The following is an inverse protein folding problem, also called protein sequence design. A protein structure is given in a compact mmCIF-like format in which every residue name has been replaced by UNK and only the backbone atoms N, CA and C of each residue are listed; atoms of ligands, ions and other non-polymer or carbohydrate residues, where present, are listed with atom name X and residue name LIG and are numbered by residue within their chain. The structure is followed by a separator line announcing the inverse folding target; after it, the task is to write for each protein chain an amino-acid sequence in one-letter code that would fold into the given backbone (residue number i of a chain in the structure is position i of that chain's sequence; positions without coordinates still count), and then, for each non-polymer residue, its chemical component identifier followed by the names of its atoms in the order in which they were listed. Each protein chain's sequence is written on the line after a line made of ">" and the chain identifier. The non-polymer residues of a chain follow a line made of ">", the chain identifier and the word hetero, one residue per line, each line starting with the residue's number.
data_IF_336573041005
#
_entry.id   IF_336573041005
#
_cell.length_a   1.000
_cell.length_b   1.000
_cell.length_c   1.000
_cell.angle_alpha   90.00
_cell.angle_beta   90.00
_cell.angle_gamma   90.00
#
_symmetry.space_group_name_H-M   'P 1'
#
loop_
_entity.id
_entity.type
_entity.pdbx_description
1 polymer ?
#
# COMPACT_ATOMS: atom_id res chain seq x y z
N UNK A 1 -67.15 -19.03 -28.95
CA UNK A 1 -66.49 -19.14 -27.82
C UNK A 1 -65.58 -18.78 -28.11
N UNK A 2 -64.11 -17.61 -27.60
CA UNK A 2 -62.61 -17.89 -28.08
C UNK A 2 -62.04 -17.68 -26.45
N UNK A 3 -61.30 -19.05 -26.04
CA UNK A 3 -60.42 -18.92 -25.34
C UNK A 3 -59.28 -17.82 -25.58
N UNK A 4 -59.29 -16.74 -24.76
CA UNK A 4 -57.51 -16.14 -24.73
C UNK A 4 -56.93 -16.85 -23.30
N UNK A 5 -56.04 -17.47 -24.09
CA UNK A 5 -54.55 -18.08 -22.89
C UNK A 5 -53.90 -16.61 -22.78
N UNK A 6 -54.08 -15.94 -21.38
CA UNK A 6 -53.19 -14.80 -21.05
C UNK A 6 -51.59 -15.91 -20.55
N UNK A 7 -50.36 -15.82 -21.68
CA UNK A 7 -49.20 -15.83 -21.04
C UNK A 7 -48.86 -14.76 -19.64
N UNK A 8 -48.84 -15.57 -18.54
CA UNK A 8 -47.61 -14.78 -17.62
C UNK A 8 -46.52 -15.11 -17.71
N UNK A 9 -46.17 -13.24 -18.40
CA UNK A 9 -44.87 -13.64 -18.25
C UNK A 9 -44.09 -13.21 -16.35
N UNK A 10 -43.54 -14.14 -16.24
CA UNK A 10 -42.72 -14.03 -15.05
C UNK A 10 -41.58 -12.93 -15.37
N UNK A 11 -41.12 -11.68 -15.09
CA UNK A 11 -39.78 -11.16 -15.03
C UNK A 11 -39.35 -11.46 -14.03
N UNK A 12 -38.19 -12.12 -13.98
CA UNK A 12 -37.58 -12.11 -13.42
C UNK A 12 -36.52 -11.07 -13.05
N UNK A 13 -37.06 -10.59 -11.69
CA UNK A 13 -36.12 -9.27 -11.39
C UNK A 13 -34.69 -9.73 -11.35
N UNK A 14 -33.99 -9.09 -11.33
CA UNK A 14 -32.78 -8.77 -10.71
C UNK A 14 -32.28 -9.23 -9.41
N UNK A 15 -31.97 -10.30 -9.42
CA UNK A 15 -31.54 -11.06 -8.37
C UNK A 15 -30.39 -9.90 -7.45
N UNK A 16 -30.48 -8.97 -6.68
CA UNK A 16 -29.69 -7.59 -5.98
C UNK A 16 -29.14 -8.37 -5.10
N UNK A 17 -27.08 -8.51 -5.48
CA UNK A 17 -26.12 -8.92 -4.91
C UNK A 17 -26.39 -8.75 -3.30
N UNK A 18 -26.92 -10.07 -2.64
CA UNK A 18 -27.03 -9.70 -1.46
C UNK A 18 -25.19 -9.36 -0.55
N UNK A 19 -25.37 -8.03 0.46
CA UNK A 19 -24.35 -7.59 0.59
C UNK A 19 -23.71 -8.21 1.44
N UNK A 20 -22.14 -8.43 1.21
CA UNK A 20 -21.54 -9.78 1.42
C UNK A 20 -20.73 -9.11 2.67
N UNK A 21 -20.46 -9.47 3.73
CA UNK A 21 -19.47 -8.72 5.03
C UNK A 21 -17.96 -9.40 4.53
N UNK A 22 -17.12 -9.29 4.35
CA UNK A 22 -15.71 -9.74 3.69
C UNK A 22 -14.73 -8.84 3.93
N UNK A 23 -13.59 -8.65 4.38
CA UNK A 23 -13.29 -9.86 5.28
C UNK A 23 -14.08 -9.79 6.81
N UNK A 24 -14.09 -10.69 7.35
CA UNK A 24 -14.61 -10.90 8.78
C UNK A 24 -13.69 -11.25 9.86
N UNK A 25 -13.23 -10.36 10.19
CA UNK A 25 -12.06 -10.83 11.51
C UNK A 25 -12.35 -11.25 13.04
N UNK A 26 -12.18 -12.08 13.69
CA UNK A 26 -12.65 -12.71 14.51
C UNK A 26 -11.46 -12.63 15.93
N UNK A 27 -12.25 -12.55 17.05
CA UNK A 27 -11.23 -12.02 17.95
C UNK A 27 -10.73 -13.56 18.49
N UNK A 28 -10.20 -14.13 18.27
CA UNK A 28 -9.25 -15.38 18.12
C UNK A 28 -8.28 -15.59 16.81
N UNK A 29 -8.89 -14.29 15.58
CA UNK A 29 -7.62 -14.38 14.81
C UNK A 29 -7.62 -15.06 13.41
N UNK A 30 -8.89 -15.68 13.54
CA UNK A 30 -9.25 -16.26 12.32
C UNK A 30 -9.90 -15.35 11.43
N UNK A 31 -10.00 -15.01 10.20
CA UNK A 31 -10.62 -14.73 9.40
C UNK A 31 -11.61 -15.09 8.36
N UNK A 32 -12.98 -14.72 8.05
CA UNK A 32 -13.48 -14.99 7.08
C UNK A 32 -13.87 -14.86 5.83
N UNK A 33 -13.23 -14.93 4.92
CA UNK A 33 -13.53 -14.19 3.55
C UNK A 33 -15.14 -14.76 2.71
N UNK A 34 -15.66 -13.66 2.59
CA UNK A 34 -16.51 -14.32 1.60
C UNK A 34 -16.98 -13.81 0.51
N UNK A 35 -17.15 -14.38 -0.98
CA UNK A 35 -17.49 -13.40 -2.26
C UNK A 35 -18.66 -13.92 -2.64
N UNK A 36 -19.63 -13.09 -3.38
CA UNK A 36 -20.76 -13.44 -3.84
C UNK A 36 -20.49 -13.51 -5.44
N UNK A 37 -20.34 -14.67 -6.04
CA UNK A 37 -20.34 -15.36 -7.01
C UNK A 37 -21.07 -16.32 -8.09
N UNK A 38 -22.30 -16.12 -7.77
CA UNK A 38 -23.04 -17.52 -7.97
C UNK A 38 -23.19 -17.81 -9.66
N UNK A 39 -22.80 -17.55 -10.65
CA UNK A 39 -21.93 -17.61 -11.75
C UNK A 39 -21.09 -18.83 -11.73
N UNK A 40 -19.82 -18.56 -11.26
CA UNK A 40 -18.64 -18.78 -11.07
C UNK A 40 -18.71 -20.24 -10.51
N UNK A 41 -17.69 -21.03 -11.44
CA UNK A 41 -17.66 -22.28 -11.24
C UNK A 41 -16.17 -22.57 -9.85
N UNK A 42 -15.24 -21.99 -10.18
CA UNK A 42 -14.08 -21.81 -9.14
C UNK A 42 -13.68 -20.76 -8.44
N UNK A 43 -13.32 -20.61 -6.83
CA UNK A 43 -13.32 -19.53 -6.59
C UNK A 43 -12.32 -19.79 -5.54
N UNK A 44 -11.13 -19.32 -5.69
CA UNK A 44 -9.71 -19.57 -4.62
C UNK A 44 -9.44 -18.42 -4.05
N UNK A 45 -9.20 -18.71 -2.68
CA UNK A 45 -8.20 -17.69 -1.94
C UNK A 45 -7.25 -17.58 -2.10
N UNK A 46 -6.38 -16.21 -2.65
CA UNK A 46 -5.07 -16.13 -2.29
C UNK A 46 -4.61 -15.39 -1.41
N UNK A 47 -3.90 -15.65 -0.38
CA UNK A 47 -3.75 -15.02 1.19
C UNK A 47 -2.16 -15.02 1.43
N UNK A 48 -2.07 -14.19 1.81
CA UNK A 48 -0.79 -13.91 2.55
C UNK A 48 -0.43 -15.18 3.81
N UNK A 49 1.14 -15.67 4.19
CA UNK A 49 0.39 -16.77 5.13
C UNK A 49 -0.30 -17.93 5.06
N UNK A 50 -1.27 -18.17 4.31
CA UNK A 50 -2.24 -18.93 4.08
C UNK A 50 -2.26 -19.77 2.58
N UNK A 51 -2.38 -21.03 2.69
CA UNK A 51 -2.10 -22.18 1.72
C UNK A 51 -3.17 -21.71 0.77
N UNK A 52 -3.23 -21.90 -0.79
CA UNK A 52 -4.39 -21.46 -1.68
C UNK A 52 -5.02 -22.31 -1.67
N UNK A 53 -6.22 -21.95 -1.14
CA UNK A 53 -7.43 -23.07 -0.87
C UNK A 53 -8.66 -22.38 -1.33
N UNK A 54 -9.66 -23.66 -1.92
CA UNK A 54 -10.51 -23.47 -2.81
C UNK A 54 -11.26 -22.78 -1.43
N UNK A 55 -12.46 -22.00 -1.96
CA UNK A 55 -13.77 -22.03 -1.24
C UNK A 55 -15.13 -22.34 -1.58
N UNK A 56 -15.64 -22.94 -0.51
CA UNK A 56 -17.43 -23.64 -0.39
C UNK A 56 -18.09 -22.78 -0.72
N UNK A 57 -19.05 -22.98 -2.07
CA UNK A 57 -20.65 -22.16 -2.43
C UNK A 57 -21.45 -22.74 -2.12
N UNK A 58 -22.06 -21.99 -1.15
CA UNK A 58 -23.33 -22.08 -0.82
C UNK A 58 -24.86 -22.27 -1.65
N UNK A 59 -25.74 -22.33 -1.52
CA UNK A 59 -27.05 -22.17 -2.29
C UNK A 59 -27.06 -20.84 -2.92
N UNK A 60 -26.75 -20.27 -2.14
CA UNK A 60 -26.96 -18.63 -2.56
C UNK A 60 -26.25 -17.65 -3.13
N UNK A 61 -25.07 -18.31 -3.57
CA UNK A 61 -23.98 -18.34 -4.50
C UNK A 61 -23.08 -17.74 -3.84
N UNK A 62 -22.64 -17.58 -2.63
CA UNK A 62 -21.90 -17.23 -1.89
C UNK A 62 -20.87 -18.31 -1.76
N UNK A 63 -19.22 -17.40 -2.02
CA UNK A 63 -18.39 -18.70 -1.71
C UNK A 63 -17.86 -18.36 -0.10
N UNK A 64 -17.07 -19.01 0.42
CA UNK A 64 -16.76 -18.75 1.74
C UNK A 64 -15.46 -19.70 2.01
N UNK A 65 -14.83 -19.10 2.76
CA UNK A 65 -13.40 -19.63 2.99
C UNK A 65 -13.23 -19.20 4.72
N UNK A 66 -12.68 -19.94 6.01
CA UNK A 66 -12.52 -19.52 7.13
C UNK A 66 -11.23 -19.87 7.68
N UNK A 67 -10.29 -19.23 7.79
CA UNK A 67 -8.43 -19.13 8.10
C UNK A 67 -8.47 -20.30 9.19
N UNK A 68 -7.12 -21.07 9.32
CA UNK A 68 -7.03 -20.97 11.01
C UNK A 68 -6.32 -19.61 11.61
N UNK A 69 -6.46 -19.62 12.76
CA UNK A 69 -5.87 -18.53 13.83
C UNK A 69 -4.56 -17.75 13.08
N UNK A 70 -4.69 -16.53 12.66
CA UNK A 70 -3.66 -15.78 11.74
C UNK A 70 -2.97 -15.19 13.33
N UNK A 71 -1.56 -14.81 13.22
CA UNK A 71 -1.04 -14.01 13.67
C UNK A 71 -1.29 -12.17 13.64
N UNK A 72 -1.49 -11.71 14.64
CA UNK A 72 -1.14 -10.10 14.35
C UNK A 72 -0.79 -9.54 13.34
N UNK A 73 -1.35 -8.80 11.86
CA UNK A 73 -0.32 -8.36 11.38
C UNK A 73 -1.38 -7.82 9.98
N UNK A 74 -1.14 -7.23 8.92
CA UNK A 74 -1.52 -7.05 8.19
C UNK A 74 -1.17 -8.00 6.64
N UNK A 75 -2.48 -8.61 6.38
CA UNK A 75 -2.13 -9.86 5.56
C UNK A 75 -2.76 -8.94 4.04
N UNK A 76 -2.05 -9.71 2.54
CA UNK A 76 -2.40 -8.96 1.56
C UNK A 76 -2.97 -10.68 0.91
N UNK A 77 -4.24 -10.28 0.46
CA UNK A 77 -4.80 -11.19 -0.28
C UNK A 77 -5.60 -10.78 -1.61
N UNK A 78 -6.38 -11.53 -2.67
CA UNK A 78 -6.81 -12.09 -3.89
C UNK A 78 -8.30 -12.68 -3.48
N UNK A 79 -9.06 -12.99 -4.82
CA UNK A 79 -9.31 -14.31 -5.54
C UNK A 79 -9.16 -14.48 -6.70
N UNK A 80 -9.08 -15.41 -7.01
CA UNK A 80 -8.98 -15.97 -8.19
C UNK A 80 -10.27 -17.00 -8.24
N UNK A 81 -11.16 -16.22 -9.62
CA UNK A 81 -12.63 -16.53 -10.01
C UNK A 81 -12.19 -17.03 -11.31
N UNK A 82 -12.38 -18.60 -11.69
CA UNK A 82 -12.23 -19.26 -13.03
C UNK A 82 -11.63 -18.44 -13.73
N UNK A 83 -10.16 -18.03 -12.62
CA UNK A 83 -8.37 -18.42 -13.52
C UNK A 83 -8.59 -16.18 -13.28
N UNK A 84 -9.66 -15.93 -13.07
CA UNK A 84 -9.53 -14.33 -12.86
C UNK A 84 -8.95 -13.79 -11.49
N UNK A 85 -7.90 -12.64 -11.85
CA UNK A 85 -7.52 -12.11 -10.40
C UNK A 85 -8.57 -11.04 -9.65
N UNK A 86 -9.29 -11.09 -8.84
CA UNK A 86 -10.10 -10.05 -8.43
C UNK A 86 -10.03 -9.55 -6.74
N UNK A 87 -9.70 -8.27 -6.58
CA UNK A 87 -9.93 -8.06 -5.42
C UNK A 87 -11.42 -8.26 -4.77
N UNK A 88 -11.56 -7.97 -3.58
CA UNK A 88 -12.48 -7.68 -2.59
C UNK A 88 -13.41 -7.31 -2.76
N UNK A 89 -14.75 -7.30 -3.24
CA UNK A 89 -15.10 -5.76 -3.59
C UNK A 89 -16.09 -5.53 -2.52
N UNK A 90 -16.29 -6.08 -1.19
CA UNK A 90 -16.85 -5.91 -0.26
C UNK A 90 -15.77 -4.97 0.77
N UNK A 91 -14.49 -4.80 0.67
CA UNK A 91 -13.28 -4.56 1.00
C UNK A 91 -13.00 -3.35 0.73
N UNK A 92 -13.07 -2.28 1.57
CA UNK A 92 -12.22 -1.07 1.14
C UNK A 92 -10.75 -0.70 1.33
N UNK A 93 -9.94 -1.11 2.06
CA UNK A 93 -8.85 -1.95 2.19
C UNK A 93 -8.12 -2.06 1.10
N UNK A 94 -7.52 -1.55 0.20
CA UNK A 94 -6.74 -1.84 -0.79
C UNK A 94 -4.97 -1.61 -0.99
N UNK A 95 -4.51 -2.49 -1.44
CA UNK A 95 -3.02 -2.36 -1.84
C UNK A 95 -2.55 -2.05 -2.92
N UNK A 96 -2.50 -0.99 -3.32
CA UNK A 96 -2.54 -0.44 -4.53
C UNK A 96 -0.87 -0.88 -4.93
N UNK A 97 -0.67 -1.65 -6.64
CA UNK A 97 -0.06 -2.10 -6.90
C UNK A 97 0.16 -2.00 -8.30
N UNK A 98 1.54 -1.41 -9.25
CA UNK A 98 1.51 -1.62 -10.39
C UNK A 98 1.44 -2.59 -11.18
N UNK A 99 1.56 -4.01 -10.70
CA UNK A 99 1.76 -5.07 -11.69
C UNK A 99 0.23 -5.82 -11.23
N UNK A 100 0.01 -6.13 -10.07
CA UNK A 100 -1.26 -6.77 -9.00
C UNK A 100 -1.90 -5.99 -8.06
N UNK A 101 -3.11 -4.93 -7.97
CA UNK A 101 -3.76 -4.71 -7.17
C UNK A 101 -4.23 -6.09 -6.23
N UNK A 102 -4.15 -5.63 -4.99
CA UNK A 102 -4.70 -6.76 -3.97
C UNK A 102 -5.90 -5.88 -2.98
N UNK A 103 -6.32 -6.74 -2.43
CA UNK A 103 -7.20 -6.48 -0.86
C UNK A 103 -6.46 -6.84 0.39
N UNK A 104 -6.51 -6.03 1.27
CA UNK A 104 -5.70 -6.15 3.08
C UNK A 104 -6.45 -6.19 3.82
N UNK A 105 -6.36 -7.11 4.50
CA UNK A 105 -6.88 -7.27 5.94
C UNK A 105 -6.28 -7.09 7.12
N UNK A 106 -6.24 -6.49 8.04
CA UNK A 106 -5.87 -6.58 9.45
C UNK A 106 -6.46 -7.84 10.55
N UNK A 107 -5.45 -8.37 11.41
CA UNK A 107 -5.78 -9.27 12.20
C UNK A 107 -4.77 -8.04 13.43
N UNK A 108 -6.04 -8.21 14.51
CA UNK A 108 -5.48 -7.07 15.46
C UNK A 108 -4.45 -7.86 16.85
N UNK A 109 -3.90 -7.53 17.03
CA UNK A 109 -3.25 -8.31 18.70
C UNK A 109 -2.38 -7.21 19.39
N UNK A 110 -2.21 -7.72 20.51
CA UNK A 110 -0.90 -7.51 21.56
C UNK A 110 0.29 -6.72 20.64
N UNK A 111 0.96 -7.01 19.53
CA UNK A 111 1.48 -7.02 18.81
C UNK A 111 1.75 -5.90 17.67
N UNK A 112 0.00 -5.62 17.39
CA UNK A 112 -0.30 -4.58 16.11
C UNK A 112 -0.21 -3.30 16.93
N UNK A 113 -0.10 -3.52 18.27
CA UNK A 113 -0.26 -1.87 18.71
C UNK A 113 -0.11 -0.45 18.60
N UNK A 114 1.39 -0.83 17.94
CA UNK A 114 2.12 -0.11 16.83
C UNK A 114 1.35 0.57 15.89
N UNK A 115 1.20 -0.10 14.82
CA UNK A 115 0.12 0.10 13.72
C UNK A 115 -1.04 0.53 13.42
N UNK A 116 -1.85 0.52 14.65
CA UNK A 116 -3.45 0.43 14.61
C UNK A 116 -3.45 2.25 15.26
N UNK A 117 -4.79 2.08 14.72
CA UNK A 117 -4.66 3.43 14.82
C UNK A 117 -5.37 3.39 16.66
N UNK A 118 -4.59 4.20 17.04
CA UNK A 118 -4.94 4.44 18.70
C UNK A 118 -5.17 5.79 18.87
N UNK A 119 -5.71 6.47 20.16
CA UNK A 119 -6.23 7.51 20.43
C UNK A 119 -5.23 8.52 21.02
N UNK A 120 -4.32 8.81 19.95
CA UNK A 120 -3.39 9.83 20.30
C UNK A 120 -3.04 11.11 19.09
N UNK A 121 -2.38 11.69 19.26
CA UNK A 121 -1.93 12.91 18.51
C UNK A 121 -1.64 12.52 16.88
N UNK A 122 -2.57 12.45 16.15
CA UNK A 122 -2.06 12.19 14.50
C UNK A 122 -1.59 13.13 13.47
N UNK A 123 -0.13 13.03 12.68
CA UNK A 123 0.14 13.84 11.75
C UNK A 123 -0.59 14.22 10.57
N UNK A 124 0.43 14.90 9.84
CA UNK A 124 -0.82 14.79 8.34
C UNK A 124 -0.14 14.22 6.96
N UNK A 125 -0.84 13.55 6.48
CA UNK A 125 -0.57 13.16 4.79
C UNK A 125 -0.46 14.19 3.91
N UNK A 126 0.72 14.51 3.19
CA UNK A 126 0.37 15.60 1.74
C UNK A 126 1.12 15.00 0.77
N UNK A 127 0.17 15.15 -0.40
CA UNK A 127 0.92 14.79 -1.52
C UNK A 127 1.05 15.67 -2.67
N UNK A 128 2.19 15.51 -3.27
CA UNK A 128 2.82 16.41 -4.40
C UNK A 128 2.62 15.92 -5.54
N UNK A 129 2.18 16.69 -6.50
CA UNK A 129 2.67 16.37 -8.22
C UNK A 129 3.56 17.32 -8.42
N UNK A 130 4.46 16.73 -9.38
CA UNK A 130 5.39 17.31 -10.41
C UNK A 130 5.82 17.00 -11.58
N UNK A 131 6.84 17.53 -12.32
CA UNK A 131 6.83 17.07 -13.51
C UNK A 131 8.16 16.66 -13.31
N UNK A 132 8.71 15.41 -13.30
CA UNK A 132 10.77 15.57 -13.41
C UNK A 132 10.84 15.56 -14.64
N UNK A 133 11.80 16.52 -14.96
CA UNK A 133 12.99 16.31 -15.97
C UNK A 133 13.78 15.35 -15.74
N UNK A 134 14.47 15.20 -14.90
CA UNK A 134 15.46 13.63 -14.77
C UNK A 134 14.57 12.09 -15.69
N UNK A 135 13.47 11.82 -15.09
CA UNK A 135 12.74 11.25 -15.63
C UNK A 135 12.00 10.91 -16.95
N UNK A 136 11.58 12.35 -16.91
CA UNK A 136 10.79 12.78 -18.57
C UNK A 136 9.57 12.47 -18.18
N UNK A 137 8.98 12.71 -16.52
CA UNK A 137 7.75 12.27 -16.78
C UNK A 137 6.44 12.69 -15.56
N UNK A 138 5.71 12.40 -15.31
CA UNK A 138 4.88 13.20 -14.28
C UNK A 138 4.89 12.42 -12.99
N UNK A 139 5.34 12.84 -11.49
CA UNK A 139 5.02 12.11 -10.33
C UNK A 139 4.89 12.81 -9.01
N UNK A 140 4.48 11.54 -8.16
CA UNK A 140 4.27 12.30 -6.59
C UNK A 140 5.07 11.75 -5.82
N UNK A 141 5.10 12.02 -4.78
CA UNK A 141 5.63 12.01 -3.44
C UNK A 141 4.49 12.47 -2.30
N UNK A 142 4.84 11.80 -1.36
CA UNK A 142 3.36 11.59 -0.07
C UNK A 142 4.81 12.10 1.09
N UNK A 143 4.13 13.51 1.87
CA UNK A 143 5.35 13.55 3.09
C UNK A 143 4.01 13.64 3.99
N UNK A 144 4.41 12.90 5.51
CA UNK A 144 4.06 13.13 6.27
C UNK A 144 4.76 13.99 7.31
N UNK A 145 3.68 14.92 7.62
CA UNK A 145 4.38 15.69 9.09
C UNK A 145 4.22 15.25 10.40
N UNK A 146 4.68 15.53 11.15
CA UNK A 146 4.25 15.00 12.71
C UNK A 146 3.44 15.86 13.25
N UNK A 147 2.64 15.16 14.27
CA UNK A 147 1.39 16.01 14.93
C UNK A 147 2.43 17.15 15.95
N UNK A 148 1.56 18.58 15.62
CA UNK A 148 2.03 19.60 16.21
C UNK A 148 2.97 20.15 15.32
N UNK A 149 2.99 19.61 13.99
CA UNK A 149 3.95 20.31 13.14
C UNK A 149 3.50 21.88 12.70
N UNK A 150 4.44 22.73 12.82
CA UNK A 150 3.66 24.67 12.54
C UNK A 150 4.64 25.03 11.33
N UNK A 151 3.93 25.20 10.44
CA UNK A 151 4.72 25.95 9.09
C UNK A 151 5.72 27.23 9.38
N UNK A 152 4.76 28.26 10.67
CA UNK A 152 5.54 29.64 10.92
C UNK A 152 6.34 29.32 11.94
N UNK A 153 6.63 28.16 12.47
CA UNK A 153 7.56 27.70 13.97
C UNK A 153 9.07 27.38 13.02
N UNK A 154 10.06 28.86 13.94
CA UNK A 154 11.39 28.68 13.42
C UNK A 154 11.94 26.62 13.64
N UNK A 155 11.28 26.10 14.34
CA UNK A 155 11.76 24.38 14.52
C UNK A 155 12.62 23.74 13.31
N UNK A 156 13.41 23.04 13.24
CA UNK A 156 13.57 22.16 12.10
C UNK A 156 13.31 20.90 12.66
N UNK A 157 12.91 20.06 11.67
CA UNK A 157 12.48 18.74 11.87
C UNK A 157 13.54 17.63 10.89
N UNK A 158 14.42 16.68 11.53
CA UNK A 158 14.81 15.85 10.84
C UNK A 158 14.07 14.73 9.64
N UNK A 159 14.28 14.32 8.97
CA UNK A 159 13.63 13.82 7.82
C UNK A 159 14.30 12.26 7.19
N UNK A 160 13.68 11.78 7.30
CA UNK A 160 13.19 10.17 6.77
C UNK A 160 12.87 10.20 5.03
N UNK A 161 14.20 9.85 4.62
CA UNK A 161 13.53 9.09 3.03
C UNK A 161 12.80 7.80 3.04
N UNK A 162 11.88 7.17 2.93
CA UNK A 162 11.42 6.04 2.96
C UNK A 162 10.91 5.60 1.52
N UNK A 163 11.85 4.66 1.26
CA UNK A 163 11.43 3.95 -0.55
C UNK A 163 10.64 2.77 -0.93
N UNK A 164 9.86 2.49 -1.19
CA UNK A 164 8.87 1.73 -1.16
C UNK A 164 9.83 0.49 -2.03
N UNK A 165 9.06 -0.77 -2.35
CA UNK A 165 9.86 -2.23 -2.81
C UNK A 165 8.97 -2.01 -4.40
N UNK A 166 9.51 -2.89 -4.92
CA UNK A 166 9.39 -2.77 -6.98
C UNK A 166 8.04 -3.59 -6.64
N UNK A 167 7.22 -3.08 -7.75
CA UNK A 167 5.53 -3.04 -8.45
C UNK A 167 4.92 -1.87 -7.24
N UNK A 168 5.26 -1.05 -6.24
CA UNK A 168 4.86 -0.41 -5.27
C UNK A 168 4.59 0.48 -5.55
N UNK A 169 3.93 1.75 -5.10
CA UNK A 169 3.80 3.64 -5.37
C UNK A 169 3.71 4.02 -3.88
N UNK A 170 3.98 6.11 -4.27
CA UNK A 170 3.73 6.54 -3.33
C UNK A 170 3.34 6.16 -1.94
N UNK A 171 1.85 5.49 -2.09
CA UNK A 171 1.26 4.98 -0.68
C UNK A 171 1.55 3.31 -0.32
N UNK A 172 2.18 2.78 -0.42
CA UNK A 172 2.96 1.58 -0.01
C UNK A 172 3.20 1.91 1.60
N UNK A 173 3.95 2.25 1.74
CA UNK A 173 4.18 3.02 3.16
C UNK A 173 3.42 3.42 3.68
N UNK A 174 2.61 4.38 3.76
CA UNK A 174 1.24 4.86 4.09
C UNK A 174 0.15 4.17 4.72
N UNK A 175 -0.24 3.81 3.20
CA UNK A 175 -1.15 2.62 2.86
C UNK A 175 -1.14 1.45 4.16
N UNK A 176 -0.60 0.84 3.03
CA UNK A 176 0.32 -0.79 3.79
C UNK A 176 0.93 -0.82 4.90
N UNK A 177 2.39 -0.23 4.78
CA UNK A 177 3.28 -0.36 6.21
C UNK A 177 2.80 0.71 7.28
N UNK A 178 1.93 1.82 6.97
CA UNK A 178 1.45 2.81 8.30
C UNK A 178 2.44 3.23 8.82
N UNK A 179 3.58 3.54 8.10
CA UNK A 179 4.40 4.37 8.78
C UNK A 179 4.38 5.93 9.48
N UNK A 180 3.06 6.56 9.15
CA UNK A 180 2.51 7.41 9.38
C UNK A 180 2.28 6.89 10.68
N UNK A 181 1.03 6.24 10.92
CA UNK A 181 0.90 5.71 12.15
C UNK A 181 1.69 5.18 13.12
N UNK A 182 2.71 4.49 12.69
CA UNK A 182 3.67 4.22 13.67
C UNK A 182 4.21 4.77 14.07
N UNK A 183 4.97 6.01 13.59
CA UNK A 183 5.51 7.06 14.04
C UNK A 183 4.65 7.75 14.96
N UNK A 184 3.50 8.46 14.56
CA UNK A 184 2.34 9.12 15.29
C UNK A 184 2.53 8.16 17.20
N UNK A 185 2.65 6.83 16.83
CA UNK A 185 2.18 6.24 18.34
C UNK A 185 3.50 6.31 18.86
N UNK A 186 5.04 6.08 18.27
CA UNK A 186 6.10 6.07 18.72
C UNK A 186 6.02 7.62 19.15
N UNK A 187 5.99 8.25 18.79
CA UNK A 187 6.10 9.71 19.12
C UNK A 187 5.56 10.08 20.52
N UNK A 188 4.22 9.56 20.23
CA UNK A 188 3.20 9.59 21.71
C UNK A 188 3.69 9.04 22.58
N UNK A 189 4.56 7.77 22.40
CA UNK A 189 5.05 7.12 23.71
C UNK A 189 6.21 7.61 24.42
N UNK A 190 7.15 8.80 23.65
CA UNK A 190 8.36 9.01 23.50
C UNK A 190 9.74 8.47 22.93
N UNK A 191 9.08 7.34 22.49
CA UNK A 191 9.76 6.75 21.63
C UNK A 191 10.36 6.63 20.54
N UNK A 192 10.23 7.40 20.00
CA UNK A 192 10.61 8.56 18.30
C UNK A 192 10.68 9.98 18.65
N UNK A 193 11.82 10.40 18.14
CA UNK A 193 11.55 12.29 17.99
C UNK A 193 10.44 12.53 17.04
N UNK A 194 9.97 13.62 17.04
CA UNK A 194 9.05 14.01 15.97
C UNK A 194 9.88 14.46 14.76
N UNK A 195 9.92 13.63 13.68
CA UNK A 195 10.12 13.68 12.31
C UNK A 195 9.19 13.42 11.29
N UNK A 196 10.17 14.59 9.60
CA UNK A 196 9.23 14.24 8.83
C UNK A 196 9.40 12.96 7.95
N UNK A 197 8.74 12.16 7.23
CA UNK A 197 8.90 11.17 6.04
C UNK A 197 8.30 11.42 4.85
N UNK A 198 9.60 11.21 3.75
CA UNK A 198 9.46 11.76 2.57
C UNK A 198 9.32 10.24 2.15
N UNK A 199 7.75 10.01 1.26
CA UNK A 199 7.95 8.91 0.33
C UNK A 199 7.64 8.68 -1.47
N UNK A 200 8.87 9.30 -2.03
CA UNK A 200 9.10 9.36 -3.34
C UNK A 200 8.36 8.12 -4.14
N UNK A 201 8.03 8.21 -5.42
CA UNK A 201 8.39 7.01 -6.28
C UNK A 201 9.25 6.77 -6.38
N UNK A 202 9.55 5.19 -6.33
CA UNK A 202 10.73 4.36 -6.03
C UNK A 202 11.39 4.30 -7.43
N UNK A 203 10.90 5.24 -8.68
CA UNK A 203 11.40 4.62 -9.99
C UNK A 203 11.64 5.64 -11.00
N UNK A 204 13.10 5.70 -11.24
CA UNK A 204 14.07 6.27 -12.17
C UNK A 204 13.25 6.23 -13.41
N UNK A 205 12.94 4.91 -13.99
CA UNK A 205 12.19 5.15 -15.03
C UNK A 205 11.49 3.93 -14.95
N UNK A 206 10.38 4.24 -15.68
CA UNK A 206 8.51 3.23 -15.61
C UNK A 206 8.71 2.21 -16.41
N UNK A 207 9.82 1.86 -17.06
CA UNK A 207 10.78 0.74 -18.33
C UNK A 207 10.88 -0.36 -17.30
N UNK A 208 11.07 -0.11 -15.69
CA UNK A 208 11.38 -1.57 -15.23
C UNK A 208 10.37 -2.03 -14.85
N UNK A 209 9.18 -1.59 -14.77
CA UNK A 209 7.69 -1.83 -14.58
C UNK A 209 7.09 -2.44 -16.40
N UNK A 210 6.74 -1.88 -17.19
CA UNK A 210 6.34 -2.22 -18.82
C UNK A 210 6.63 -3.54 -18.76
N UNK A 211 7.84 -4.47 -18.38
CA UNK A 211 8.11 -5.63 -18.50
C UNK A 211 7.69 -6.48 -17.47
N UNK A 212 7.13 -5.91 -16.04
CA UNK A 212 6.58 -6.80 -15.08
C UNK A 212 7.84 -7.80 -14.69
N UNK A 213 7.61 -8.57 -14.44
CA UNK A 213 8.77 -9.74 -13.62
C UNK A 213 9.94 -10.08 -14.12
N UNK A 214 9.51 -10.41 -16.00
CA UNK A 214 10.03 -11.00 -16.60
C UNK A 214 11.47 -10.49 -16.84
N UNK A 215 11.18 -9.02 -16.38
CA UNK A 215 12.75 -8.26 -16.28
C UNK A 215 13.62 -7.50 -15.14
N UNK A 216 13.15 -8.53 -14.03
CA UNK A 216 13.65 -8.26 -12.99
C UNK A 216 15.54 -8.63 -12.93
N UNK A 217 15.65 -9.46 -13.69
CA UNK A 217 17.05 -9.65 -13.86
C UNK A 217 17.73 -9.15 -15.12
N UNK A 218 16.97 -7.67 -15.59
CA UNK A 218 18.07 -7.08 -16.82
C UNK A 218 18.69 -6.05 -15.86
N UNK A 219 19.50 -6.26 -15.44
CA UNK A 219 20.81 -5.74 -15.22
C UNK A 219 21.05 -3.99 -15.30
N UNK A 220 21.19 -4.08 -16.41
CA UNK A 220 21.19 -2.79 -17.15
C UNK A 220 20.76 -1.76 -17.33
N UNK A 221 18.95 -2.44 -17.07
CA UNK A 221 17.85 -1.40 -16.68
C UNK A 221 18.00 -1.02 -14.96
N UNK A 222 18.24 -1.83 -14.48
CA UNK A 222 18.31 -1.63 -12.91
C UNK A 222 19.31 -0.93 -12.65
N UNK A 223 19.89 -0.86 -13.44
CA UNK A 223 21.22 0.02 -13.07
C UNK A 223 20.94 1.84 -13.46
N UNK A 224 19.70 1.69 -14.87
CA UNK A 224 19.88 3.21 -14.91
C UNK A 224 18.42 3.13 -14.38
N UNK A 225 18.08 2.80 -13.44
CA UNK A 225 16.70 3.16 -12.61
C UNK A 225 17.29 3.66 -11.60
N UNK A 226 18.38 3.18 -10.74
CA UNK A 226 18.92 3.47 -9.36
C UNK A 226 19.30 4.71 -9.70
N UNK A 227 19.90 4.71 -10.73
CA UNK A 227 20.89 6.24 -11.01
C UNK A 227 19.87 7.08 -11.76
N UNK A 228 19.22 7.29 -12.35
CA UNK A 228 18.07 8.07 -12.57
C UNK A 228 17.11 8.67 -10.92
N UNK A 229 16.54 7.52 -10.52
CA UNK A 229 15.99 7.58 -9.30
C UNK A 229 17.04 8.72 -8.27
N UNK A 230 18.10 8.48 -7.91
CA UNK A 230 19.50 9.02 -7.50
C UNK A 230 19.52 10.35 -7.67
N UNK A 231 19.42 10.54 -9.01
CA UNK A 231 19.38 11.95 -9.53
C UNK A 231 18.08 12.81 -9.20
N UNK A 232 16.88 12.24 -9.51
CA UNK A 232 15.64 12.90 -9.28
C UNK A 232 15.12 12.72 -7.78
N UNK A 233 15.86 11.82 -6.67
CA UNK A 233 15.75 12.14 -5.65
C UNK A 233 16.55 13.85 -4.84
N UNK A 234 17.37 13.82 -5.63
CA UNK A 234 18.73 14.67 -4.87
C UNK A 234 18.58 15.78 -5.98
N UNK A 235 17.62 16.38 -7.12
CA UNK A 235 17.88 17.70 -7.54
C UNK A 235 16.81 17.94 -8.02
N UNK A 236 15.58 16.72 -7.10
CA UNK A 236 14.27 17.40 -7.26
C UNK A 236 13.15 17.24 -6.37
N UNK A 237 13.14 16.10 -5.89
CA UNK A 237 12.23 15.49 -4.35
C UNK A 237 12.86 16.37 -3.37
N UNK A 238 14.12 16.49 -2.79
CA UNK A 238 14.66 16.78 -1.87
C UNK A 238 14.23 18.19 -1.65
N UNK A 239 15.06 19.32 -2.95
CA UNK A 239 14.54 20.75 -2.80
C UNK A 239 13.65 20.92 -2.81
N UNK A 240 12.37 20.87 -3.39
CA UNK A 240 10.64 20.32 -3.09
C UNK A 240 10.63 20.72 -1.80
N UNK A 241 10.77 19.46 -1.09
CA UNK A 241 10.56 19.38 0.50
C UNK A 241 11.20 20.46 1.70
N UNK A 242 12.69 20.90 0.90
CA UNK A 242 13.34 22.11 1.42
C UNK A 242 12.93 23.41 1.28
N UNK A 243 12.03 23.59 0.38
CA UNK A 243 11.33 24.77 0.04
C UNK A 243 10.24 24.92 0.95
N UNK A 244 9.65 23.69 1.22
CA UNK A 244 8.05 23.30 1.46
C UNK A 244 7.78 23.29 2.63
N UNK A 245 9.01 22.44 3.51
CA UNK A 245 8.79 22.57 5.09
C UNK A 245 9.99 22.51 5.58
N UNK A 246 10.07 22.43 6.81
CA UNK A 246 11.20 23.21 8.24
C UNK A 246 11.73 21.99 8.40
N UNK A 247 12.57 21.04 7.09
CA UNK A 247 13.56 20.48 7.66
C UNK A 247 14.85 20.96 7.69
N UNK A 248 15.69 20.00 8.63
CA UNK A 248 16.83 20.55 8.77
C UNK A 248 17.99 19.92 7.36
N UNK A 249 18.68 20.64 7.39
CA UNK A 249 19.67 20.51 5.95
C UNK A 249 20.78 19.59 6.42
N UNK A 250 21.06 19.44 7.58
CA UNK A 250 22.19 18.74 8.45
C UNK A 250 22.14 17.48 8.18
N UNK A 251 23.55 16.46 7.52
CA UNK A 251 23.56 15.33 7.22
C UNK A 251 22.90 14.46 8.30
N UNK A 252 23.22 15.06 9.67
CA UNK A 252 23.03 14.28 10.56
C UNK A 252 21.55 13.82 11.42
N UNK A 253 20.70 14.85 10.68
CA UNK A 253 19.45 14.91 10.34
C UNK A 253 18.52 14.66 9.06
N UNK A 254 19.48 14.08 8.47
CA UNK A 254 18.76 13.33 7.13
C UNK A 254 19.43 11.69 7.05
N UNK A 255 18.01 10.80 6.74
CA UNK A 255 18.54 9.51 6.77
C UNK A 255 17.53 9.05 5.36
N UNK A 256 17.87 8.03 4.81
CA UNK A 256 17.26 7.01 3.64
C UNK A 256 17.28 5.83 4.38
N UNK A 257 15.80 5.06 3.98
CA UNK A 257 15.66 3.84 4.22
C UNK A 257 14.96 3.09 2.68
N UNK A 258 14.46 2.11 2.70
CA UNK A 258 13.47 1.48 1.79
C UNK A 258 13.50 -0.10 2.12
N UNK A 259 12.33 -0.75 1.13
CA UNK A 259 12.50 -2.35 1.39
C UNK A 259 12.74 -2.61 -0.13
N UNK A 260 13.37 -3.90 -0.07
CA UNK A 260 13.39 -4.48 -1.29
C UNK A 260 14.54 -3.20 -2.47
N UNK A 261 13.78 -3.24 -3.65
CA UNK A 261 14.29 -2.20 -4.58
C UNK A 261 14.65 -1.07 -4.06
N UNK A 262 13.76 -0.72 -3.24
CA UNK A 262 13.87 0.91 -2.34
C UNK A 262 15.08 0.86 -1.54
N UNK A 263 15.17 -0.89 -0.85
CA UNK A 263 16.42 -1.25 -0.14
C UNK A 263 17.79 -0.80 -0.81
N UNK A 264 18.17 -1.34 -1.82
CA UNK A 264 19.01 -1.31 -2.76
C UNK A 264 19.37 0.61 -3.06
N UNK A 265 18.29 1.21 -3.67
CA UNK A 265 18.41 2.89 -3.58
C UNK A 265 18.91 3.55 -2.49
N UNK A 266 18.35 2.89 -1.52
CA UNK A 266 18.68 3.62 -0.15
C UNK A 266 20.25 3.35 0.26
N UNK A 267 21.11 2.24 0.11
CA UNK A 267 22.17 1.95 -0.14
C UNK A 267 23.06 2.40 -0.97
N UNK A 268 22.49 2.30 -2.47
CA UNK A 268 23.32 2.79 -3.62
C UNK A 268 23.02 4.66 -3.14
N UNK A 269 22.26 5.15 -2.95
CA UNK A 269 22.20 6.91 -2.73
C UNK A 269 22.61 6.86 -1.77
N UNK A 270 23.21 6.24 -0.52
CA UNK A 270 23.22 7.07 0.72
C UNK A 270 24.69 6.73 0.39
N UNK A 271 25.55 5.42 0.17
CA UNK A 271 26.31 5.23 0.78
C UNK A 271 27.70 6.18 -0.92
N UNK A 272 27.04 6.31 -1.36
CA UNK A 272 27.66 7.46 -2.49
C UNK A 272 27.61 8.94 -1.95
N UNK A 273 26.69 9.29 -1.28
CA UNK A 273 26.07 10.89 -1.12
C UNK A 273 26.68 10.74 0.58
N UNK A 274 27.24 10.48 1.08
CA UNK A 274 27.64 10.66 2.54
C UNK A 274 27.73 12.10 2.88
N UNK A 275 27.87 12.85 2.03
CA UNK A 275 27.77 14.44 2.65
C UNK A 275 26.16 14.80 2.73
N UNK A 276 25.39 14.09 2.40
CA UNK A 276 23.81 14.48 2.00
C UNK A 276 23.04 13.58 3.63
N UNK A 277 23.40 11.88 3.68
CA UNK A 277 22.78 11.21 4.90
C UNK A 277 23.90 10.64 5.56
N UNK A 278 23.22 10.52 6.99
CA UNK A 278 23.94 10.06 8.06
C UNK A 278 24.33 8.45 7.99
#
# INVERSE_FOLDING_TARGET
>A
MKNLLLAMLMSTLPAFAQPVFSPDVQADGRVTFRLWAPNAKDVQLHCEGVKNTAMQKDDHGVWTFTTDPLAPDIYVYSFNVDGLHLIDPANPLIKYNLLNTDSEVHVPGPKSILWELNDVPHGILHRHFYHSTVAGDDRDFIVYTPPGYDPSARKRYPVLYLLHGYSDDTTAWSAVGRANVILDNLIARGQAKPMIIVMPLGYGTMDVIKGGWARINDSGLWQRNVDKFTDALLDEVMPQVEKSYHVSKDRESRAIAGLSMGGTESLVTGLNHLDRFA
#
